data_IF_466354659225
#
_entry.id   IF_466354659225
#
_cell.length_a   1.000
_cell.length_b   1.000
_cell.length_c   1.000
_cell.angle_alpha   90.00
_cell.angle_beta   90.00
_cell.angle_gamma   90.00
#
_symmetry.space_group_name_H-M   'P 1'
#
loop_
_entity.id
_entity.type
_entity.pdbx_description
1 polymer ?
#
# COMPACT_ATOMS: atom_id res chain seq x y z
N UNK A 1 7.76 -16.45 -7.69
CA UNK A 1 6.55 -18.12 -8.02
C UNK A 1 5.28 -17.59 -8.64
N UNK A 2 4.89 -17.50 -9.54
CA UNK A 2 3.37 -17.12 -10.12
C UNK A 2 2.13 -18.32 -9.88
N UNK A 3 1.79 -17.65 -9.24
CA UNK A 3 0.08 -18.53 -8.88
C UNK A 3 -1.10 -18.13 -9.68
N UNK A 4 -1.14 -18.94 -10.49
CA UNK A 4 -2.55 -18.86 -11.31
C UNK A 4 -3.14 -19.32 -10.14
N UNK A 5 -4.40 -18.58 -10.79
CA UNK A 5 -5.65 -19.08 -9.75
C UNK A 5 -6.72 -20.00 -10.70
N UNK A 6 -6.84 -20.94 -10.84
CA UNK A 6 -8.19 -21.89 -11.12
C UNK A 6 -9.20 -21.65 -10.25
N UNK A 7 -10.50 -21.40 -10.82
CA UNK A 7 -11.48 -21.10 -10.18
C UNK A 7 -11.99 -22.04 -9.65
N UNK A 8 -12.82 -21.77 -8.44
CA UNK A 8 -14.22 -22.76 -7.40
C UNK A 8 -14.81 -21.83 -7.69
N UNK A 9 -16.21 -22.76 -8.02
CA UNK A 9 -17.59 -21.99 -8.25
C UNK A 9 -17.31 -22.74 -6.36
N UNK A 10 -18.22 -22.19 -5.43
CA UNK A 10 -19.45 -22.46 -4.84
C UNK A 10 -20.85 -21.94 -4.34
N UNK A 11 -22.02 -22.10 -4.79
CA UNK A 11 -23.34 -22.32 -4.75
C UNK A 11 -23.53 -22.05 -3.47
N UNK A 12 -24.20 -21.07 -2.46
CA UNK A 12 -25.56 -21.54 -1.75
C UNK A 12 -26.31 -21.19 -1.28
N UNK A 13 -27.19 -20.82 -1.47
CA UNK A 13 -28.79 -20.16 -1.30
C UNK A 13 -28.98 -20.33 0.21
N UNK A 14 -29.59 -18.71 0.25
CA UNK A 14 -30.44 -18.93 1.68
C UNK A 14 -31.33 -17.43 1.32
N UNK A 15 -32.50 -17.67 1.51
CA UNK A 15 -33.31 -16.71 1.14
C UNK A 15 -34.09 -16.51 2.83
N UNK A 16 -35.01 -15.35 2.98
CA UNK A 16 -35.86 -15.03 3.73
C UNK A 16 -35.41 -13.96 5.38
N UNK A 17 -35.92 -13.37 5.82
CA UNK A 17 -37.32 -12.29 5.96
C UNK A 17 -37.33 -11.06 6.04
N UNK A 18 -37.82 -10.08 5.60
CA UNK A 18 -38.56 -9.06 6.12
C UNK A 18 -38.20 -8.55 7.69
N UNK A 19 -38.14 -7.06 7.32
CA UNK A 19 -39.13 -5.88 8.15
C UNK A 19 -39.16 -4.36 7.26
N UNK A 20 -40.32 -4.31 6.87
CA UNK A 20 -40.97 -2.98 6.59
C UNK A 20 -40.53 -1.96 7.28
N UNK A 21 -39.79 -0.19 7.34
CA UNK A 21 -40.73 0.66 7.84
C UNK A 21 -40.51 1.65 6.37
N UNK A 22 -41.51 2.07 6.34
CA UNK A 22 -42.22 2.84 5.09
C UNK A 22 -41.73 4.77 6.01
N UNK A 23 -41.10 5.22 4.83
CA UNK A 23 -41.27 6.69 5.15
C UNK A 23 -42.06 7.28 3.47
N UNK A 24 -43.01 8.02 3.74
CA UNK A 24 -43.83 8.53 2.55
C UNK A 24 -43.42 10.13 2.65
N UNK A 25 -42.39 10.31 1.26
CA UNK A 25 -41.66 11.50 0.98
C UNK A 25 -43.02 11.54 -0.34
N UNK A 26 -43.90 12.32 -0.41
CA UNK A 26 -44.83 12.83 -1.57
C UNK A 26 -44.04 13.17 -2.79
N UNK A 27 -43.42 12.53 -3.59
CA UNK A 27 -42.91 12.58 -4.68
C UNK A 27 -44.37 13.18 -6.09
N UNK A 28 -45.07 14.16 -5.77
CA UNK A 28 -45.86 14.92 -7.01
C UNK A 28 -44.63 15.33 -8.06
N UNK A 29 -44.66 16.04 -8.91
CA UNK A 29 -43.69 16.70 -9.64
C UNK A 29 -44.09 18.03 -9.59
N UNK A 30 -44.28 19.14 -9.64
CA UNK A 30 -44.02 20.68 -9.70
C UNK A 30 -44.12 20.89 -10.83
N UNK A 31 -45.46 21.28 -11.62
CA UNK A 31 -44.63 21.63 -12.85
C UNK A 31 -44.26 22.80 -13.04
N UNK A 32 -42.63 22.75 -13.69
CA UNK A 32 -42.14 24.04 -14.04
C UNK A 32 -42.40 24.34 -15.11
N UNK A 33 -43.73 25.50 -15.64
CA UNK A 33 -44.23 25.82 -16.60
C UNK A 33 -43.22 26.31 -17.33
N UNK A 34 -43.02 26.08 -18.57
CA UNK A 34 -42.46 26.51 -19.75
C UNK A 34 -42.74 28.21 -20.30
N UNK A 35 -41.79 29.25 -19.56
CA UNK A 35 -41.84 30.35 -20.06
C UNK A 35 -40.82 30.34 -21.60
N UNK A 36 -41.13 30.09 -22.76
CA UNK A 36 -40.18 30.89 -23.80
C UNK A 36 -39.73 31.90 -23.45
N UNK A 37 -38.63 32.21 -23.30
CA UNK A 37 -37.58 33.86 -23.63
C UNK A 37 -36.68 33.46 -24.40
N UNK A 38 -36.85 33.72 -25.76
CA UNK A 38 -36.00 33.88 -26.81
C UNK A 38 -34.75 34.99 -26.61
N UNK A 39 -33.77 34.42 -25.99
CA UNK A 39 -32.23 34.86 -25.77
C UNK A 39 -31.37 33.78 -25.88
N UNK A 40 -30.59 33.71 -26.10
CA UNK A 40 -29.22 32.27 -26.43
C UNK A 40 -28.36 31.80 -25.11
N UNK A 41 -28.91 32.62 -23.66
CA UNK A 41 -28.09 32.92 -22.66
C UNK A 41 -27.89 31.43 -21.79
N UNK A 42 -28.89 30.72 -21.89
CA UNK A 42 -29.19 29.66 -21.20
C UNK A 42 -28.48 28.27 -21.67
N UNK A 43 -27.42 28.26 -22.71
CA UNK A 43 -26.60 27.55 -23.57
C UNK A 43 -25.61 27.88 -22.88
N UNK A 44 -24.77 28.57 -22.60
CA UNK A 44 -23.82 29.24 -21.83
C UNK A 44 -23.52 28.89 -20.48
N UNK A 45 -24.75 29.10 -19.89
CA UNK A 45 -24.87 28.32 -18.25
C UNK A 45 -24.65 27.41 -18.15
N UNK A 46 -25.69 26.56 -18.72
CA UNK A 46 -25.12 25.25 -18.58
C UNK A 46 -23.77 24.08 -19.14
N UNK A 47 -23.36 24.80 -20.01
CA UNK A 47 -22.14 24.38 -20.68
C UNK A 47 -20.91 25.11 -19.61
N UNK A 48 -21.10 26.27 -19.16
CA UNK A 48 -19.99 26.65 -18.08
C UNK A 48 -20.68 25.51 -17.18
N UNK A 49 -21.55 25.52 -16.42
CA UNK A 49 -22.08 24.21 -15.04
C UNK A 49 -21.29 22.94 -15.58
N UNK A 50 -21.36 22.71 -16.49
CA UNK A 50 -21.06 21.08 -17.06
C UNK A 50 -19.42 21.41 -17.10
N UNK A 51 -18.89 22.14 -18.05
CA UNK A 51 -17.02 22.48 -17.85
C UNK A 51 -16.61 22.82 -15.90
N UNK A 52 -17.58 23.04 -15.33
CA UNK A 52 -16.79 23.33 -13.83
C UNK A 52 -17.07 21.74 -12.95
N UNK A 53 -18.29 21.49 -13.95
CA UNK A 53 -18.44 19.84 -13.17
C UNK A 53 -17.44 18.96 -13.40
N UNK A 54 -17.09 18.99 -14.86
CA UNK A 54 -16.39 17.86 -15.64
C UNK A 54 -15.01 18.58 -14.67
N UNK A 55 -14.73 19.85 -14.75
CA UNK A 55 -12.89 20.07 -13.96
C UNK A 55 -13.23 19.38 -12.94
N UNK A 56 -14.10 20.31 -12.02
CA UNK A 56 -14.20 19.53 -10.44
C UNK A 56 -14.02 18.03 -10.58
N UNK A 57 -14.72 17.07 -11.00
CA UNK A 57 -14.52 16.07 -11.27
C UNK A 57 -13.40 15.43 -11.66
N UNK A 58 -12.52 15.64 -12.75
CA UNK A 58 -11.08 15.50 -13.18
C UNK A 58 -10.82 15.62 -11.78
N UNK A 59 -10.46 17.12 -11.15
CA UNK A 59 -9.40 17.60 -9.85
C UNK A 59 -9.89 16.50 -9.22
N UNK A 60 -11.04 16.16 -8.89
CA UNK A 60 -11.26 14.99 -7.51
C UNK A 60 -10.68 14.03 -8.21
N UNK A 61 -10.47 13.50 -9.47
CA UNK A 61 -9.88 11.95 -9.64
C UNK A 61 -8.50 12.23 -9.71
N UNK A 62 -7.81 13.23 -10.14
CA UNK A 62 -6.76 12.94 -9.53
C UNK A 62 -6.21 13.58 -7.88
N UNK A 63 -7.02 13.57 -7.35
CA UNK A 63 -6.87 13.60 -5.87
C UNK A 63 -6.78 12.18 -5.15
N UNK A 64 -7.25 11.11 -6.04
CA UNK A 64 -7.28 10.09 -5.39
C UNK A 64 -6.74 8.89 -6.00
N UNK A 65 -6.52 7.73 -4.99
CA UNK A 65 -5.61 6.53 -5.53
C UNK A 65 -6.59 5.33 -4.78
N UNK A 66 -6.04 4.26 -5.72
CA UNK A 66 -6.26 2.68 -5.44
C UNK A 66 -5.73 2.21 -4.46
N UNK A 67 -6.08 2.00 -3.05
CA UNK A 67 -5.37 1.23 -1.98
C UNK A 67 -6.22 -0.28 -1.36
N UNK A 68 -5.75 -0.60 -0.43
CA UNK A 68 -6.15 -1.77 0.46
C UNK A 68 -6.59 -1.42 1.41
N UNK A 69 -8.08 -1.65 1.82
CA UNK A 69 -8.73 -1.60 3.26
C UNK A 69 -8.80 -2.66 3.99
N UNK A 70 -8.84 -2.72 5.58
CA UNK A 70 -9.11 -3.55 6.99
C UNK A 70 -10.26 -3.08 6.98
N UNK A 71 -11.86 -2.94 7.04
CA UNK A 71 -13.05 -2.43 8.18
C UNK A 71 -13.12 -3.43 8.67
N UNK A 72 -12.45 -4.43 9.14
CA UNK A 72 -13.08 -5.41 9.99
C UNK A 72 -12.17 -6.60 10.03
N UNK A 73 -12.22 -7.52 10.92
CA UNK A 73 -10.65 -8.34 11.32
C UNK A 73 -12.03 -10.11 10.59
N UNK A 74 -10.70 -10.81 9.94
CA UNK A 74 -11.18 -11.59 9.42
C UNK A 74 -10.14 -12.59 8.53
N UNK A 75 -10.58 -13.58 7.83
CA UNK A 75 -9.76 -13.70 6.58
C UNK A 75 -9.53 -13.09 5.23
N UNK A 76 -8.68 -13.78 4.53
CA UNK A 76 -7.96 -12.99 3.03
C UNK A 76 -9.12 -11.89 2.49
N UNK A 77 -10.31 -12.78 2.52
CA UNK A 77 -11.37 -11.63 1.97
C UNK A 77 -12.15 -10.23 2.40
N UNK A 78 -11.38 -10.05 3.81
CA UNK A 78 -12.15 -8.56 4.32
C UNK A 78 -10.81 -7.50 3.72
N UNK A 79 -10.13 -7.66 3.19
CA UNK A 79 -8.81 -6.49 2.05
C UNK A 79 -9.98 -5.98 1.33
N UNK A 80 -10.34 -5.83 0.82
CA UNK A 80 -10.81 -4.50 -0.34
C UNK A 80 -10.24 -3.55 -0.78
N UNK A 81 -10.25 -3.28 -1.89
CA UNK A 81 -9.55 -2.18 -3.17
C UNK A 81 -10.73 -1.24 -2.79
N UNK A 82 -9.97 -0.04 -2.50
CA UNK A 82 -11.53 1.38 -2.40
C UNK A 82 -10.33 2.51 -3.12
N UNK A 83 -10.71 3.35 -3.28
CA UNK A 83 -10.47 4.76 -3.38
C UNK A 83 -9.93 5.46 -2.50
N UNK A 84 -8.95 6.28 -2.83
CA UNK A 84 -8.45 6.49 -1.11
C UNK A 84 -7.98 7.83 -1.58
N UNK A 85 -8.00 8.76 -0.73
CA UNK A 85 -7.44 10.26 -0.57
C UNK A 85 -5.51 9.98 -1.27
N UNK A 86 -5.26 11.14 -2.05
CA UNK A 86 -4.29 10.68 -1.96
C UNK A 86 -3.36 11.62 -0.90
N UNK A 87 -1.90 10.75 -0.19
CA UNK A 87 -1.37 11.59 0.79
C UNK A 87 -0.41 13.08 0.52
N UNK A 88 -0.87 13.39 0.81
CA UNK A 88 0.24 14.88 1.07
C UNK A 88 1.39 15.27 1.57
N UNK A 89 2.59 15.34 0.81
CA UNK A 89 3.93 15.19 1.22
C UNK A 89 4.42 16.19 2.16
N UNK A 90 5.04 15.96 3.17
CA UNK A 90 5.62 16.95 4.18
C UNK A 90 7.06 17.17 3.79
N UNK A 91 7.91 18.26 4.20
CA UNK A 91 9.12 19.02 3.85
C UNK A 91 9.97 18.02 4.32
N UNK A 92 10.24 16.97 5.25
CA UNK A 92 10.92 15.79 5.03
C UNK A 92 10.52 14.66 4.59
N UNK A 93 9.55 14.37 3.61
CA UNK A 93 8.71 13.34 2.82
C UNK A 93 8.84 13.10 1.65
N UNK A 94 9.08 12.03 0.89
CA UNK A 94 8.76 11.80 -0.83
C UNK A 94 7.71 11.31 -0.32
N UNK A 95 6.69 11.63 -1.69
CA UNK A 95 5.70 10.62 -2.69
C UNK A 95 6.70 9.52 -3.36
N UNK A 96 6.22 8.52 -3.28
CA UNK A 96 6.62 6.93 -3.90
C UNK A 96 5.19 6.69 -4.95
N UNK A 97 5.06 6.62 -5.88
CA UNK A 97 4.25 5.92 -7.14
C UNK A 97 4.94 4.62 -6.93
N UNK A 98 4.31 3.54 -6.39
CA UNK A 98 4.34 1.84 -5.61
C UNK A 98 4.29 1.79 -7.30
N UNK A 99 5.49 0.75 -7.74
CA UNK A 99 5.80 -0.62 -8.37
C UNK A 99 5.22 -2.04 -7.68
N UNK A 100 5.76 -1.91 -6.57
CA UNK A 100 5.63 -3.13 -6.09
C UNK A 100 5.56 -2.82 -4.52
N UNK A 101 4.95 -4.04 -3.96
CA UNK A 101 4.99 -4.39 -2.61
C UNK A 101 5.07 -5.72 -2.30
N UNK A 102 5.77 -6.04 -1.37
CA UNK A 102 5.42 -7.39 -0.55
C UNK A 102 4.28 -8.08 0.47
N UNK A 103 4.46 -9.14 0.57
CA UNK A 103 3.40 -9.66 1.71
C UNK A 103 4.48 -9.75 3.40
N UNK A 104 3.78 -9.51 4.13
CA UNK A 104 4.04 -10.07 5.81
C UNK A 104 4.14 -10.69 6.31
N UNK A 105 4.34 -10.83 7.59
CA UNK A 105 3.83 -11.36 8.86
C UNK A 105 3.38 -10.65 9.55
N UNK A 106 3.60 -9.23 9.43
CA UNK A 106 2.70 -8.41 9.87
C UNK A 106 1.50 -8.04 9.37
N UNK A 107 1.39 -8.13 7.94
CA UNK A 107 0.16 -8.09 7.43
C UNK A 107 -0.70 -8.95 7.81
N UNK A 108 -0.59 -9.86 7.96
CA UNK A 108 -1.16 -10.98 8.37
C UNK A 108 -1.84 -11.01 10.18
N UNK A 109 -1.06 -10.33 10.51
CA UNK A 109 -1.21 -9.78 12.06
C UNK A 109 -2.11 -9.39 12.14
N UNK A 110 -1.96 -7.69 11.26
CA UNK A 110 -2.91 -6.82 11.12
C UNK A 110 -4.57 -7.10 10.74
N UNK A 111 -4.44 -8.31 9.82
CA UNK A 111 -5.41 -8.43 9.38
C UNK A 111 -6.73 -9.32 10.26
N UNK A 112 -5.97 -9.57 11.09
CA UNK A 112 -6.65 -10.68 12.23
C UNK A 112 -7.18 -9.75 13.67
N UNK A 113 -7.05 -8.64 13.26
CA UNK A 113 -7.38 -7.32 14.46
C UNK A 113 -5.93 -7.23 15.43
N UNK A 114 -4.67 -7.64 15.33
CA UNK A 114 -3.62 -7.18 16.08
C UNK A 114 -3.42 -5.77 15.04
N UNK A 115 -3.69 -4.87 15.61
CA UNK A 115 -3.03 -3.58 15.38
C UNK A 115 -2.39 -2.78 16.32
N UNK A 116 -1.37 -2.69 16.44
CA UNK A 116 -0.64 -1.45 17.03
C UNK A 116 -1.18 -0.44 17.04
N UNK A 117 -1.35 0.89 18.25
CA UNK A 117 -2.10 1.97 18.42
C UNK A 117 -1.46 2.63 17.15
N UNK A 118 -2.09 2.78 16.63
CA UNK A 118 -1.69 3.77 15.01
C UNK A 118 -1.14 5.79 15.79
N UNK A 119 0.13 5.51 15.68
CA UNK A 119 0.86 7.42 15.79
C UNK A 119 -0.44 8.38 14.94
N UNK A 120 -0.64 9.70 15.60
CA UNK A 120 -1.05 10.54 15.08
C UNK A 120 -0.19 11.11 13.21
N UNK A 121 -1.19 11.02 12.46
CA UNK A 121 -0.55 11.03 11.26
C UNK A 121 0.02 10.10 10.39
N UNK A 122 -0.01 8.70 10.82
CA UNK A 122 0.67 7.02 9.80
C UNK A 122 -0.80 6.84 9.25
N UNK A 123 -0.61 6.32 8.04
CA UNK A 123 -1.45 5.89 7.51
C UNK A 123 -2.35 4.56 8.18
N UNK A 124 -3.59 4.19 8.09
CA UNK A 124 -4.83 3.10 8.24
C UNK A 124 -4.57 1.99 7.31
N UNK A 125 -4.27 2.40 6.68
CA UNK A 125 -4.14 1.23 5.35
C UNK A 125 -3.01 0.39 5.68
N UNK A 126 -3.02 -1.08 4.99
CA UNK A 126 -2.04 -1.87 5.15
C UNK A 126 -1.10 -1.51 4.06
N UNK A 127 0.44 -2.94 4.41
CA UNK A 127 1.57 -2.66 3.72
C UNK A 127 2.90 -2.16 4.13
N UNK A 128 3.54 -2.40 4.97
CA UNK A 128 5.01 -2.31 5.52
C UNK A 128 6.33 -1.76 4.76
N UNK A 129 6.18 -2.08 3.25
CA UNK A 129 7.11 -2.33 2.73
C UNK A 129 7.03 -2.05 1.11
N UNK A 130 7.70 -1.06 0.43
CA UNK A 130 7.30 -1.25 -1.62
C UNK A 130 8.74 -0.43 -2.15
N UNK A 131 8.46 -1.08 -3.33
CA UNK A 131 9.64 -0.47 -4.21
C UNK A 131 8.72 0.48 -4.90
N UNK A 132 9.39 2.11 -5.73
CA UNK A 132 8.42 2.24 -6.66
C UNK A 132 9.37 3.41 -7.06
N UNK A 133 8.69 4.47 -7.98
CA UNK A 133 9.75 5.41 -8.61
C UNK A 133 8.80 7.08 -7.77
N UNK A 134 10.01 7.77 -6.95
CA UNK A 134 9.64 9.01 -6.67
C UNK A 134 8.95 10.06 -7.24
N UNK A 135 8.10 10.34 -7.27
CA UNK A 135 7.10 11.33 -7.98
C UNK A 135 6.66 12.67 -7.56
N UNK A 136 7.19 13.08 -6.26
CA UNK A 136 7.00 13.98 -5.33
C UNK A 136 8.25 14.28 -4.04
N UNK A 137 9.11 15.35 -3.94
CA UNK A 137 9.99 15.17 -2.95
C UNK A 137 9.69 16.72 -1.71
N UNK A 138 9.32 16.66 -0.63
CA UNK A 138 9.24 17.71 0.19
C UNK A 138 10.43 19.00 0.34
N UNK A 139 9.99 19.89 0.72
CA UNK A 139 11.27 21.16 0.33
C UNK A 139 12.22 20.90 1.12
N UNK A 140 12.49 19.94 1.79
CA UNK A 140 13.49 19.83 2.94
C UNK A 140 14.05 18.53 2.55
N UNK A 141 13.85 17.28 1.64
CA UNK A 141 14.51 16.63 1.25
C UNK A 141 15.74 16.95 0.14
N UNK A 142 16.93 16.42 0.48
CA UNK A 142 18.07 17.35 -0.59
C UNK A 142 18.73 16.15 -1.21
N UNK A 143 18.44 14.46 -0.62
CA UNK A 143 19.40 13.54 -1.19
C UNK A 143 18.24 12.58 -1.91
N UNK A 144 17.65 13.07 -2.34
CA UNK A 144 16.62 12.33 -3.07
C UNK A 144 15.74 13.60 -4.29
N UNK A 145 15.21 12.82 -5.51
CA UNK A 145 14.85 13.90 -6.52
C UNK A 145 13.09 12.98 -6.96
N UNK A 146 12.78 13.67 -7.83
CA UNK A 146 11.85 12.88 -8.57
C UNK A 146 12.56 12.11 -9.81
N UNK A 147 11.89 11.05 -9.79
CA UNK A 147 12.37 9.55 -11.01
C UNK A 147 13.25 8.78 -10.29
N UNK A 148 13.63 9.40 -8.94
CA UNK A 148 14.61 8.13 -8.75
C UNK A 148 14.11 6.87 -7.97
N UNK A 149 14.64 5.71 -8.25
CA UNK A 149 13.83 4.10 -8.13
C UNK A 149 14.29 4.08 -6.80
N UNK A 150 13.44 3.57 -5.90
CA UNK A 150 13.98 3.38 -4.27
C UNK A 150 12.76 2.73 -3.66
N UNK A 151 13.61 1.92 -2.71
CA UNK A 151 12.52 0.62 -1.80
C UNK A 151 12.65 1.32 -1.03
N UNK A 152 11.75 0.87 0.29
CA UNK A 152 11.39 1.63 1.55
C UNK A 152 10.95 0.89 2.37
N UNK A 153 11.36 0.79 4.15
CA UNK A 153 10.54 0.31 4.47
C UNK A 153 9.54 1.02 5.60
N UNK A 154 8.03 0.79 4.74
CA UNK A 154 6.73 2.16 5.45
C UNK A 154 6.41 1.86 6.53
N UNK A 155 5.66 2.62 7.72
CA UNK A 155 4.86 1.92 8.67
C UNK A 155 3.71 1.54 8.17
N UNK A 156 2.95 1.87 7.41
CA UNK A 156 2.00 1.58 6.70
C UNK A 156 1.59 1.92 5.39
N UNK A 157 0.65 1.78 4.19
CA UNK A 157 -0.18 2.19 3.41
C UNK A 157 0.35 1.73 2.21
N UNK A 158 1.83 0.35 2.57
CA UNK A 158 2.32 0.23 1.24
C UNK A 158 1.29 -0.43 0.09
N UNK A 159 0.36 -0.76 0.71
CA UNK A 159 -0.87 -1.68 -0.27
C UNK A 159 -1.62 -0.32 -0.73
N UNK A 160 -1.15 0.48 -1.18
CA UNK A 160 -1.43 1.46 -2.33
C UNK A 160 -0.42 1.88 -3.77
N UNK A 161 -1.66 2.67 -4.66
CA UNK A 161 -0.69 3.14 -5.58
C UNK A 161 0.28 4.41 -5.32
N UNK A 162 0.10 4.87 -4.02
CA UNK A 162 1.14 6.00 -3.74
C UNK A 162 0.82 6.16 -2.54
N UNK A 163 2.47 6.10 -1.86
CA UNK A 163 2.99 6.08 -0.53
C UNK A 163 3.70 7.23 -0.31
N UNK A 164 3.51 7.88 0.88
CA UNK A 164 4.30 9.24 1.56
C UNK A 164 5.40 8.00 2.75
N UNK A 165 6.90 8.66 2.45
CA UNK A 165 7.92 7.78 3.05
C UNK A 165 8.72 9.56 3.56
N UNK A 166 8.87 9.04 4.88
CA UNK A 166 10.09 9.99 5.30
C UNK A 166 11.26 9.82 4.76
N UNK A 167 12.37 10.51 4.17
CA UNK A 167 13.44 10.32 3.03
C UNK A 167 14.35 9.54 3.53
N UNK A 168 14.57 9.72 4.99
CA UNK A 168 15.33 8.76 5.89
C UNK A 168 15.68 6.83 6.06
N UNK A 169 14.15 6.76 5.50
CA UNK A 169 13.72 5.66 5.95
C UNK A 169 14.11 4.99 3.75
N UNK A 170 14.44 5.51 2.86
CA UNK A 170 14.33 5.11 1.24
C UNK A 170 15.99 4.69 0.87
N UNK A 171 16.08 3.62 0.73
CA UNK A 171 17.17 2.35 0.18
C UNK A 171 16.98 2.79 -1.42
N UNK A 172 18.31 3.04 -2.34
CA UNK A 172 18.67 3.23 -3.27
C UNK A 172 18.30 1.73 -3.82
N UNK A 173 17.44 1.78 -5.49
CA UNK A 173 16.99 0.37 -5.69
C UNK A 173 18.60 -0.32 -6.31
N UNK A 174 19.47 -1.15 -6.21
CA UNK A 174 20.71 -1.88 -6.98
C UNK A 174 20.28 -1.53 -8.77
N UNK A 175 21.22 -1.45 -9.53
CA UNK A 175 20.58 -1.23 -11.01
C UNK A 175 20.07 -2.26 -11.94
N UNK A 176 20.97 -3.64 -11.48
CA UNK A 176 20.85 -4.81 -12.01
C UNK A 176 19.21 -5.69 -10.99
N UNK A 177 18.50 -4.85 -10.32
CA UNK A 177 17.54 -5.61 -9.09
C UNK A 177 16.54 -4.53 -9.70
N UNK A 178 15.39 -5.65 -10.33
CA UNK A 178 13.87 -4.58 -10.65
C UNK A 178 12.88 -4.00 -9.65
N UNK A 179 12.28 -3.56 -9.87
CA UNK A 179 11.38 -2.73 -9.01
C UNK A 179 10.73 -3.77 -8.07
N UNK A 180 10.06 -4.71 -8.82
CA UNK A 180 9.27 -5.96 -8.26
C UNK A 180 10.15 -6.88 -7.39
N UNK A 181 11.30 -7.47 -7.61
CA UNK A 181 12.25 -7.74 -6.55
C UNK A 181 12.96 -6.71 -5.51
N UNK A 182 12.95 -5.52 -5.73
CA UNK A 182 13.55 -4.05 -4.46
C UNK A 182 12.23 -4.44 -3.80
N UNK A 183 11.28 -4.61 -3.73
CA UNK A 183 10.19 -4.40 -2.90
C UNK A 183 10.31 -5.63 -1.58
N UNK A 184 10.97 -6.43 -1.72
CA UNK A 184 10.97 -7.68 -1.32
C UNK A 184 12.19 -7.12 -0.19
N UNK A 185 12.82 -6.62 -0.66
CA UNK A 185 14.23 -6.24 0.20
C UNK A 185 14.04 -5.38 1.70
N UNK A 186 13.44 -4.18 2.06
CA UNK A 186 13.47 -3.73 2.73
C UNK A 186 13.01 -4.13 4.45
N UNK A 187 12.13 -4.77 4.61
CA UNK A 187 12.22 -5.46 5.50
C UNK A 187 12.76 -6.35 6.33
N UNK A 188 13.18 -6.90 5.12
CA UNK A 188 13.98 -8.55 5.61
C UNK A 188 15.46 -8.03 5.65
N UNK A 189 16.16 -6.92 5.18
CA UNK A 189 17.34 -6.27 5.15
C UNK A 189 17.59 -5.71 6.63
N UNK A 190 16.74 -4.37 6.65
CA UNK A 190 16.87 -4.06 8.21
C UNK A 190 16.08 -5.48 9.40
N UNK A 191 15.67 -5.75 9.21
CA UNK A 191 15.42 -7.14 10.50
C UNK A 191 16.76 -7.69 10.28
N UNK A 192 16.93 -8.72 9.44
CA UNK A 192 18.26 -9.22 9.76
C UNK A 192 20.09 -8.30 10.14
N UNK A 193 19.63 -7.06 9.62
CA UNK A 193 21.37 -6.29 9.87
C UNK A 193 20.69 -5.93 11.83
N UNK A 194 19.62 -5.53 12.33
CA UNK A 194 19.26 -5.00 13.87
C UNK A 194 19.86 -6.29 14.37
N UNK A 195 18.78 -7.55 13.81
CA UNK A 195 19.34 -8.89 14.60
C UNK A 195 20.66 -9.50 14.83
N UNK A 196 21.37 -9.43 13.68
CA UNK A 196 22.58 -10.11 13.72
C UNK A 196 23.84 -9.13 14.18
N UNK A 197 23.40 -8.16 13.45
CA UNK A 197 24.86 -7.04 13.44
C UNK A 197 24.47 -5.89 14.79
N UNK A 198 23.74 -5.54 14.72
CA UNK A 198 22.98 -4.36 15.71
C UNK A 198 23.44 -4.85 17.10
N UNK A 199 22.31 -6.26 17.57
CA UNK A 199 21.87 -6.57 18.49
C UNK A 199 23.02 -7.83 18.54
N UNK A 200 22.90 -8.64 17.86
CA UNK A 200 23.99 -9.75 17.61
C UNK A 200 25.15 -9.86 17.88
N UNK A 201 25.47 -8.58 17.18
CA UNK A 201 27.44 -8.60 17.27
C UNK A 201 28.07 -9.33 16.31
N UNK A 202 27.08 -9.80 15.57
CA UNK A 202 28.24 -11.35 14.49
C UNK A 202 29.43 -10.30 14.35
N UNK A 203 30.17 -11.06 14.40
CA UNK A 203 31.66 -11.22 13.74
C UNK A 203 31.96 -12.13 12.70
N UNK A 204 33.14 -11.77 11.97
CA UNK A 204 33.77 -12.77 11.22
C UNK A 204 34.33 -13.75 11.88
N UNK A 205 34.90 -15.00 11.40
CA UNK A 205 34.78 -16.37 12.25
C UNK A 205 33.85 -16.69 12.74
N UNK A 206 33.17 -15.99 13.43
CA UNK A 206 31.73 -16.92 14.62
C UNK A 206 31.18 -17.56 13.28
N UNK A 207 30.15 -18.72 14.58
CA UNK A 207 29.32 -19.06 14.16
C UNK A 207 27.90 -19.20 13.93
N UNK A 208 26.83 -18.80 12.84
CA UNK A 208 25.62 -18.11 12.86
C UNK A 208 24.71 -19.68 12.51
N UNK A 209 23.93 -20.11 13.94
CA UNK A 209 22.59 -21.35 12.99
C UNK A 209 21.83 -20.54 12.99
N UNK A 210 21.30 -20.57 12.00
CA UNK A 210 19.61 -20.07 10.80
C UNK A 210 18.75 -20.66 11.33
N UNK A 211 17.84 -20.88 12.26
CA UNK A 211 16.86 -21.86 12.22
C UNK A 211 15.41 -22.37 11.14
N UNK A 212 15.27 -20.73 10.26
CA UNK A 212 14.41 -20.78 9.29
C UNK A 212 14.76 -20.82 7.98
N UNK A 213 15.87 -21.56 7.27
CA UNK A 213 16.56 -21.15 6.31
C UNK A 213 16.08 -21.33 5.64
N UNK A 214 14.76 -21.15 4.97
CA UNK A 214 14.21 -21.36 4.12
C UNK A 214 13.03 -20.44 3.87
N UNK A 215 12.65 -19.54 4.81
CA UNK A 215 12.08 -18.02 4.64
C UNK A 215 13.27 -16.87 4.27
N UNK A 216 12.50 -16.03 3.84
CA UNK A 216 12.90 -14.82 3.62
C UNK A 216 14.13 -14.16 4.14
N UNK A 217 13.88 -13.83 5.01
CA UNK A 217 14.97 -13.83 6.48
C UNK A 217 15.66 -14.44 6.90
N UNK A 218 15.80 -16.00 6.52
CA UNK A 218 16.74 -16.80 6.80
C UNK A 218 17.61 -17.33 5.47
N UNK A 219 17.29 -16.88 4.00
CA UNK A 219 17.54 -16.78 2.69
C UNK A 219 18.86 -15.34 2.81
N UNK A 220 18.02 -14.25 3.40
CA UNK A 220 18.82 -13.04 3.38
C UNK A 220 19.80 -13.36 4.36
N UNK A 221 19.99 -13.88 5.22
CA UNK A 221 20.48 -13.41 6.60
C UNK A 221 21.73 -14.47 6.38
N UNK A 222 21.33 -15.74 5.97
CA UNK A 222 22.46 -16.72 5.44
C UNK A 222 23.70 -15.93 4.64
N UNK A 223 23.11 -15.23 3.45
CA UNK A 223 24.08 -14.40 2.28
C UNK A 223 24.89 -13.34 2.95
N UNK A 224 23.93 -12.40 3.99
CA UNK A 224 24.63 -11.32 4.34
C UNK A 224 26.18 -11.54 5.23
N UNK A 225 25.70 -13.24 6.31
CA UNK A 225 26.39 -13.34 7.22
C UNK A 225 27.75 -14.33 6.98
N UNK A 226 27.31 -15.05 5.21
CA UNK A 226 28.70 -15.65 5.12
C UNK A 226 29.65 -14.40 4.12
N UNK A 227 28.67 -13.09 3.38
CA UNK A 227 29.57 -12.58 3.40
C UNK A 227 30.51 -11.32 4.05
N UNK A 228 30.03 -11.49 5.25
CA UNK A 228 30.61 -10.83 6.49
C UNK A 228 31.52 -11.53 7.61
N UNK A 229 31.43 -12.73 6.53
CA UNK A 229 32.82 -13.88 6.82
C UNK A 229 32.46 -15.15 8.45
N UNK A 230 31.06 -14.76 8.58
CA UNK A 230 30.53 -15.58 9.47
C UNK A 230 30.56 -17.55 8.56
N UNK A 231 30.54 -18.18 9.74
CA UNK A 231 30.12 -19.63 9.68
C UNK A 231 28.80 -20.07 9.50
N UNK A 232 28.29 -20.17 8.58
CA UNK A 232 26.71 -20.43 9.16
C UNK A 232 25.70 -21.75 8.74
N UNK A 233 25.36 -22.18 9.88
CA UNK A 233 25.04 -23.75 9.97
C UNK A 233 23.40 -23.58 9.87
N UNK A 234 23.24 -24.34 8.99
CA UNK A 234 21.35 -23.75 8.33
C UNK A 234 20.48 -25.27 9.14
N UNK A 235 19.03 -24.79 9.54
CA UNK A 235 18.29 -25.68 9.55
C UNK A 235 17.10 -25.52 9.00
N UNK A 236 16.58 -26.24 7.68
CA UNK A 236 15.38 -25.79 6.78
C UNK A 236 14.41 -27.06 6.98
N UNK A 237 13.19 -26.69 6.65
CA UNK A 237 12.20 -27.58 6.87
C UNK A 237 11.79 -27.92 5.04
N UNK A 238 11.78 -28.95 4.85
CA UNK A 238 10.65 -29.45 3.27
C UNK A 238 9.19 -28.20 3.25
N UNK A 239 9.14 -27.53 2.03
CA UNK A 239 7.35 -27.38 1.85
C UNK A 239 6.40 -28.46 1.94
N UNK A 240 5.73 -28.66 2.68
CA UNK A 240 5.24 -29.82 2.71
C UNK A 240 4.22 -29.30 1.94
#
# INVERSE_FOLDING_TARGET
MRVKTDDCDEDNNSKENCFTQKDKGDNSPIPFGGVNDENGEINQLESKANAIDCDHKSAVRMKMMKGVVIRENGGPGVMKLQQLERPQVKNNEVLIKVAATSINRFDLRQRRGWLPKLKKGESAYPGIECSGEIIAVGAGVTQWKVGDQVCALVNRGGYAEEVVVPSGQLLSVPRSVSLEDAASLPVVACSVWLALFQIGKLSAGQTLLVRDGCSDFGIFAIQIAKYKGAKVLVIGGEAI
#
